data_IF_447708322086
#
_entry.id   IF_447708322086
#
_cell.length_a   1.000
_cell.length_b   1.000
_cell.length_c   1.000
_cell.angle_alpha   90.00
_cell.angle_beta   90.00
_cell.angle_gamma   90.00
#
_symmetry.space_group_name_H-M   'P 1'
#
loop_
_entity.id
_entity.type
_entity.pdbx_description
1 polymer ?
#
# COMPACT_ATOMS: atom_id res chain seq x y z
N UNK A 1 1.23 -1.29 -31.60
CA UNK A 1 1.75 -2.29 -32.01
C UNK A 1 2.95 -2.88 -31.41
N UNK A 2 3.32 -4.46 -31.38
CA UNK A 2 4.38 -5.79 -30.42
C UNK A 2 5.56 -4.80 -31.96
N UNK A 3 6.58 -4.07 -31.09
CA UNK A 3 8.06 -3.68 -32.07
C UNK A 3 8.13 -4.97 -32.21
N UNK A 4 8.22 -5.25 -33.70
CA UNK A 4 8.74 -6.77 -34.27
C UNK A 4 10.38 -7.04 -34.22
N UNK A 5 11.35 -8.00 -33.86
CA UNK A 5 12.72 -7.73 -33.53
C UNK A 5 13.46 -8.03 -34.96
N UNK A 6 14.05 -6.98 -34.81
CA UNK A 6 15.69 -6.91 -36.04
C UNK A 6 16.42 -7.53 -36.14
N UNK A 7 16.92 -8.14 -36.97
CA UNK A 7 18.24 -9.13 -36.81
C UNK A 7 19.19 -8.22 -36.54
N UNK A 8 20.24 -8.19 -35.75
CA UNK A 8 21.91 -7.26 -35.55
C UNK A 8 22.06 -7.13 -37.04
N UNK A 9 21.80 -7.59 -38.19
CA UNK A 9 21.71 -6.58 -39.50
C UNK A 9 21.36 -5.70 -40.08
N UNK A 10 20.44 -5.94 -39.87
CA UNK A 10 19.00 -4.78 -39.59
C UNK A 10 19.25 -3.62 -38.63
N UNK A 11 19.43 -3.62 -37.84
CA UNK A 11 19.65 -2.57 -37.20
C UNK A 11 21.13 -1.82 -37.37
N UNK A 12 22.05 -3.00 -38.23
CA UNK A 12 23.50 -2.04 -38.19
C UNK A 12 23.24 -1.06 -39.63
N UNK A 13 22.05 -1.09 -40.20
CA UNK A 13 21.77 -0.35 -41.49
C UNK A 13 20.53 0.67 -41.44
N UNK A 14 20.01 0.97 -39.89
CA UNK A 14 19.42 1.75 -39.93
C UNK A 14 20.58 3.41 -39.98
N UNK A 15 19.50 4.51 -39.53
CA UNK A 15 20.45 5.64 -38.78
C UNK A 15 20.36 5.79 -37.59
N UNK A 16 20.97 6.65 -37.30
CA UNK A 16 21.37 7.44 -35.77
C UNK A 16 19.96 6.82 -34.88
N UNK A 17 18.97 8.14 -35.69
CA UNK A 17 17.67 8.23 -34.88
C UNK A 17 17.06 7.01 -35.40
N UNK A 18 17.25 6.61 -36.39
CA UNK A 18 15.96 4.76 -36.09
C UNK A 18 16.34 4.32 -35.05
N UNK A 19 17.73 4.17 -34.97
CA UNK A 19 18.39 3.17 -33.99
C UNK A 19 18.20 3.57 -31.87
N UNK A 20 17.92 4.85 -32.13
CA UNK A 20 17.46 5.82 -31.22
C UNK A 20 16.31 4.91 -30.29
N UNK A 21 15.53 5.30 -31.52
CA UNK A 21 14.00 4.78 -31.39
C UNK A 21 13.20 3.68 -31.09
N UNK A 22 14.18 3.31 -32.13
CA UNK A 22 13.81 1.13 -32.41
C UNK A 22 14.32 0.75 -30.96
N UNK A 23 15.50 1.59 -29.87
CA UNK A 23 16.09 0.89 -28.92
C UNK A 23 14.91 1.47 -27.70
N UNK A 24 14.47 2.41 -28.07
CA UNK A 24 13.07 3.07 -27.03
C UNK A 24 12.39 2.52 -27.19
N UNK A 25 11.41 1.90 -28.09
CA UNK A 25 10.41 1.17 -28.47
C UNK A 25 10.40 -0.36 -27.63
N UNK A 26 11.85 -0.78 -27.70
CA UNK A 26 12.49 -2.09 -27.00
C UNK A 26 12.33 -1.92 -25.93
N UNK A 27 12.87 -0.85 -25.28
CA UNK A 27 12.84 -0.78 -23.72
C UNK A 27 11.71 -0.29 -23.23
N UNK A 28 10.98 0.43 -23.52
CA UNK A 28 9.18 0.26 -23.33
C UNK A 28 8.48 -0.59 -23.45
N UNK A 29 8.78 -1.57 -24.62
CA UNK A 29 7.94 -3.16 -24.34
C UNK A 29 8.61 -4.15 -23.46
N UNK A 30 9.91 -4.14 -23.27
CA UNK A 30 10.33 -4.56 -22.04
C UNK A 30 10.00 -4.33 -20.72
N UNK A 31 9.83 -3.00 -20.74
CA UNK A 31 9.23 -2.38 -19.53
C UNK A 31 7.54 -2.51 -18.95
N UNK A 32 6.60 -2.19 -20.27
CA UNK A 32 5.53 -3.37 -20.19
C UNK A 32 5.55 -4.84 -19.88
N UNK A 33 6.25 -6.01 -20.03
CA UNK A 33 6.22 -7.17 -20.47
C UNK A 33 6.71 -7.88 -18.89
N UNK A 34 7.56 -6.55 -18.31
CA UNK A 34 8.27 -6.93 -16.79
C UNK A 34 7.34 -6.30 -15.86
N UNK A 35 6.72 -5.62 -16.18
CA UNK A 35 5.29 -4.69 -15.41
C UNK A 35 4.09 -5.62 -14.98
N UNK A 36 3.50 -6.76 -16.75
CA UNK A 36 2.75 -7.18 -16.16
C UNK A 36 1.32 -6.48 -16.62
N UNK A 37 1.40 -5.15 -16.63
CA UNK A 37 0.25 -4.92 -16.91
C UNK A 37 0.53 -3.57 -18.34
N UNK A 38 -0.51 -3.43 -18.98
CA UNK A 38 -0.10 -2.69 -20.20
C UNK A 38 -1.15 -1.46 -20.47
N UNK A 39 -0.64 0.39 -19.97
CA UNK A 39 -1.06 1.36 -19.46
C UNK A 39 -2.29 1.78 -20.51
N UNK A 40 -1.15 1.02 -21.75
CA UNK A 40 -1.61 2.10 -23.40
C UNK A 40 -2.44 1.20 -24.58
N UNK A 41 -2.84 -0.30 -23.47
CA UNK A 41 -3.71 -1.02 -24.46
C UNK A 41 -4.63 -1.09 -23.30
N UNK A 42 -5.41 -0.68 -22.96
CA UNK A 42 -7.08 -0.52 -21.62
C UNK A 42 -6.41 -1.67 -20.32
N UNK A 43 -5.21 -1.26 -19.98
CA UNK A 43 -4.76 -2.03 -19.14
C UNK A 43 -4.52 -3.69 -18.74
N UNK A 44 -4.49 -4.44 -19.71
CA UNK A 44 -4.64 -5.63 -19.82
C UNK A 44 -3.18 -5.96 -18.90
N UNK A 45 -3.79 -6.91 -17.54
CA UNK A 45 -2.91 -7.06 -16.75
C UNK A 45 -2.71 -8.93 -17.31
N UNK A 46 -1.49 -9.61 -16.70
CA UNK A 46 -1.28 -10.79 -16.90
C UNK A 46 -0.66 -11.21 -15.72
N UNK A 47 -1.80 -12.19 -15.06
CA UNK A 47 -1.82 -12.63 -14.13
C UNK A 47 -0.91 -14.42 -14.46
N UNK A 48 -0.67 -14.78 -13.22
CA UNK A 48 0.29 -15.87 -13.69
C UNK A 48 -0.13 -16.82 -11.68
N UNK A 49 -0.06 -17.89 -12.04
CA UNK A 49 0.13 -18.69 -10.56
C UNK A 49 1.44 -18.73 -10.27
N UNK A 50 1.41 -18.45 -8.89
CA UNK A 50 2.58 -18.13 -7.82
C UNK A 50 3.32 -19.60 -8.14
N UNK A 51 4.50 -19.47 -8.21
CA UNK A 51 5.62 -20.74 -8.15
C UNK A 51 5.31 -21.54 -7.01
N UNK A 52 5.15 -22.61 -6.83
CA UNK A 52 4.69 -23.84 -5.68
C UNK A 52 3.47 -23.32 -5.79
N UNK A 53 2.49 -23.10 -5.97
CA UNK A 53 1.21 -22.99 -5.74
C UNK A 53 0.37 -23.97 -6.83
N UNK A 54 0.73 -24.46 -7.90
CA UNK A 54 0.22 -25.09 -8.96
C UNK A 54 -0.57 -26.43 -8.15
N UNK A 55 0.05 -27.58 -7.33
CA UNK A 55 -0.25 -28.31 -6.95
C UNK A 55 -1.88 -28.41 -5.87
N UNK A 56 -1.80 -26.84 -5.41
CA UNK A 56 -3.17 -26.54 -4.88
C UNK A 56 -4.16 -26.09 -5.27
N UNK A 57 -3.78 -25.22 -6.79
CA UNK A 57 -4.68 -24.91 -8.11
C UNK A 57 -4.90 -26.28 -8.37
N UNK A 58 -4.45 -27.36 -8.88
CA UNK A 58 -4.51 -28.30 -9.72
C UNK A 58 -5.68 -29.22 -8.54
N UNK A 59 -5.69 -29.44 -7.32
CA UNK A 59 -6.22 -29.75 -6.39
C UNK A 59 -7.84 -29.39 -6.16
N UNK A 60 -7.99 -27.82 -6.22
CA UNK A 60 -8.83 -27.42 -6.15
C UNK A 60 -9.78 -27.27 -7.55
N UNK A 61 -9.15 -27.36 -8.90
CA UNK A 61 -9.90 -27.52 -10.12
C UNK A 61 -10.27 -29.01 -9.81
N UNK A 62 -9.52 -30.00 -9.80
CA UNK A 62 -10.43 -31.49 -9.27
C UNK A 62 -11.59 -31.46 -8.36
N UNK A 63 -11.27 -31.09 -7.16
CA UNK A 63 -12.49 -30.90 -6.24
C UNK A 63 -13.73 -30.15 -7.26
N UNK A 64 -13.20 -29.32 -7.70
CA UNK A 64 -14.65 -28.46 -8.08
C UNK A 64 -15.18 -28.83 -9.69
N UNK A 65 -14.70 -29.87 -10.54
CA UNK A 65 -15.17 -30.82 -11.01
C UNK A 65 -16.46 -31.43 -10.36
N UNK A 66 -16.48 -32.36 -9.23
CA UNK A 66 -17.12 -33.24 -8.82
C UNK A 66 -18.19 -32.02 -7.93
N UNK A 67 -17.79 -30.60 -7.13
CA UNK A 67 -18.79 -29.95 -6.78
C UNK A 67 -20.25 -29.46 -7.33
N UNK A 68 -20.98 -30.02 -7.04
CA UNK A 68 -22.52 -28.82 -7.22
C UNK A 68 -22.81 -27.76 -6.94
N UNK A 69 -21.92 -27.09 -5.89
CA UNK A 69 -21.82 -25.59 -5.64
C UNK A 69 -20.39 -25.10 -5.17
N UNK A 70 -20.01 -24.36 -5.54
CA UNK A 70 -18.87 -23.78 -4.81
C UNK A 70 -18.87 -22.09 -4.37
N UNK A 71 -18.91 -22.22 -2.92
CA UNK A 71 -18.93 -20.93 -2.17
C UNK A 71 -17.27 -20.56 -1.74
N UNK A 72 -17.05 -19.06 -2.21
CA UNK A 72 -16.23 -18.39 -1.46
C UNK A 72 -16.16 -17.56 -0.68
N UNK A 73 -15.25 -18.32 0.44
CA UNK A 73 -15.91 -17.48 1.74
C UNK A 73 -14.68 -16.33 2.35
N UNK A 74 -13.89 -15.46 1.18
CA UNK A 74 -13.20 -15.11 1.74
C UNK A 74 -13.60 -13.50 2.40
N UNK A 75 -12.52 -12.98 3.36
CA UNK A 75 -12.83 -11.34 4.10
C UNK A 75 -13.47 -10.60 3.23
N UNK A 76 -14.65 -9.90 3.78
CA UNK A 76 -14.94 -8.87 3.15
C UNK A 76 -14.44 -7.61 3.50
N UNK A 77 -13.73 -7.19 2.28
CA UNK A 77 -13.29 -6.18 1.57
C UNK A 77 -12.54 -6.67 0.52
N UNK A 78 -11.77 -5.28 -0.41
CA UNK A 78 -11.65 -5.44 -1.85
C UNK A 78 -10.54 -6.69 -2.18
N UNK A 79 -9.59 -6.60 -1.18
CA UNK A 79 -8.91 -7.90 -1.33
C UNK A 79 -9.07 -9.18 -0.98
N UNK A 80 -9.92 -9.44 -0.26
CA UNK A 80 -11.36 -10.81 -0.42
C UNK A 80 -11.97 -10.93 -1.82
N UNK A 81 -12.63 -9.69 -2.10
CA UNK A 81 -12.99 -10.32 -3.27
C UNK A 81 -12.50 -10.16 -4.64
N UNK A 82 -11.16 -9.79 -4.61
CA UNK A 82 -10.15 -9.90 -5.91
C UNK A 82 -9.56 -11.48 -5.45
N UNK A 83 -9.67 -11.90 -4.74
CA UNK A 83 -8.70 -13.36 -3.92
C UNK A 83 -10.09 -14.38 -4.35
N UNK A 84 -11.33 -13.84 -4.20
CA UNK A 84 -12.55 -14.85 -4.74
C UNK A 84 -12.69 -14.93 -6.50
N UNK A 85 -12.60 -14.17 -6.76
CA UNK A 85 -12.43 -13.46 -8.71
C UNK A 85 -11.11 -14.55 -9.02
N UNK A 86 -9.94 -13.88 -8.50
CA UNK A 86 -8.78 -15.04 -8.83
C UNK A 86 -8.89 -16.45 -8.52
N UNK A 87 -9.58 -17.03 -7.55
CA UNK A 87 -10.08 -18.17 -7.64
C UNK A 87 -10.94 -19.10 -8.52
N UNK A 88 -12.21 -18.39 -8.83
CA UNK A 88 -12.86 -18.12 -9.80
C UNK A 88 -12.85 -18.35 -11.34
N UNK A 89 -11.57 -17.18 -11.44
CA UNK A 89 -10.47 -17.16 -13.02
C UNK A 89 -9.80 -18.57 -13.01
N UNK A 90 -8.71 -19.08 -11.99
CA UNK A 90 -8.17 -20.15 -12.02
C UNK A 90 -8.69 -21.62 -11.93
N UNK A 91 -10.00 -22.01 -10.98
CA UNK A 91 -10.83 -22.91 -11.00
C UNK A 91 -11.07 -23.02 -12.46
N UNK A 92 -12.32 -22.04 -12.82
CA UNK A 92 -12.80 -22.33 -13.63
C UNK A 92 -14.13 -23.10 -14.12
N UNK A 93 -14.70 -22.82 -15.08
CA UNK A 93 -15.93 -23.99 -15.52
C UNK A 93 -17.00 -23.05 -15.32
N UNK A 94 -18.11 -23.84 -14.97
CA UNK A 94 -19.70 -22.65 -15.11
C UNK A 94 -19.36 -21.91 -13.74
N UNK A 95 -19.72 -20.63 -13.96
CA UNK A 95 -19.65 -19.31 -13.07
C UNK A 95 -21.23 -19.70 -12.44
N UNK A 96 -22.07 -20.12 -12.41
CA UNK A 96 -23.26 -20.48 -11.83
C UNK A 96 -23.15 -21.05 -10.71
N UNK A 97 -22.51 -22.07 -10.64
CA UNK A 97 -22.46 -22.61 -9.66
C UNK A 97 -21.09 -22.16 -8.22
N UNK A 98 -20.63 -20.72 -8.72
CA UNK A 98 -19.95 -20.17 -7.71
C UNK A 98 -21.21 -19.30 -7.04
N UNK A 99 -20.94 -19.24 -5.79
CA UNK A 99 -21.54 -18.38 -4.65
C UNK A 99 -20.78 -17.86 -3.62
N UNK A 100 -20.98 -16.49 -3.33
CA UNK A 100 -19.90 -16.01 -2.52
C UNK A 100 -20.51 -15.66 -1.42
N UNK A 101 -19.99 -15.95 -0.22
CA UNK A 101 -20.29 -15.72 1.17
C UNK A 101 -19.44 -14.53 2.29
N UNK A 102 -19.84 -13.88 3.09
CA UNK A 102 -19.51 -12.72 3.57
C UNK A 102 -19.85 -12.59 4.88
N UNK A 103 -19.09 -12.60 5.36
CA UNK A 103 -19.14 -12.57 7.45
C UNK A 103 -18.73 -11.44 7.86
N UNK A 104 -18.74 -11.02 8.54
CA UNK A 104 -18.19 -9.55 9.64
C UNK A 104 -17.23 -10.46 10.98
N UNK A 105 -18.01 -11.42 10.82
CA UNK A 105 -17.58 -12.19 12.10
C UNK A 105 -17.55 -13.76 12.17
N UNK A 106 -16.67 -14.55 12.91
CA UNK A 106 -17.07 -15.79 13.17
C UNK A 106 -17.40 -16.40 14.47
N UNK A 107 -18.58 -16.05 14.08
CA UNK A 107 -19.79 -16.33 15.15
C UNK A 107 -21.11 -17.76 14.53
N UNK A 108 -21.23 -18.67 15.15
CA UNK A 108 -22.37 -19.58 14.50
C UNK A 108 -23.59 -19.11 13.76
N UNK A 109 -24.12 -18.51 14.36
CA UNK A 109 -25.16 -17.69 13.54
C UNK A 109 -24.55 -16.89 12.79
N UNK A 110 -23.76 -16.16 12.51
CA UNK A 110 -23.07 -14.89 11.34
C UNK A 110 -22.79 -16.16 9.96
N UNK A 111 -22.22 -17.32 10.00
CA UNK A 111 -22.04 -18.13 9.58
C UNK A 111 -22.84 -18.92 9.06
N UNK A 112 -24.02 -19.38 9.50
CA UNK A 112 -25.30 -19.90 9.27
C UNK A 112 -26.21 -18.69 8.43
N UNK A 113 -26.39 -17.62 9.47
CA UNK A 113 -27.07 -16.74 8.30
C UNK A 113 -26.19 -16.64 7.14
N UNK A 114 -24.91 -16.44 6.56
CA UNK A 114 -24.39 -15.68 5.89
C UNK A 114 -24.32 -17.23 4.33
N UNK A 115 -24.48 -18.64 5.06
CA UNK A 115 -24.69 -19.62 3.77
C UNK A 115 -26.15 -19.54 3.43
N UNK A 116 -26.88 -18.99 4.00
CA UNK A 116 -28.41 -19.26 3.84
C UNK A 116 -28.76 -17.89 2.86
N UNK A 117 -27.84 -17.12 2.54
CA UNK A 117 -28.05 -16.12 1.50
C UNK A 117 -26.73 -15.57 0.85
N UNK A 118 -26.24 -16.76 0.18
CA UNK A 118 -25.06 -16.30 -0.82
C UNK A 118 -25.37 -15.04 -1.51
N UNK A 119 -24.45 -14.10 -1.95
CA UNK A 119 -24.20 -13.45 -3.26
C UNK A 119 -23.61 -13.78 -4.17
N UNK A 120 -23.35 -12.83 -5.14
CA UNK A 120 -22.39 -13.14 -6.33
C UNK A 120 -21.10 -11.85 -6.36
N UNK A 121 -20.21 -12.19 -7.43
CA UNK A 121 -18.98 -11.58 -6.55
C UNK A 121 -19.37 -10.18 -6.94
N UNK A 122 -18.80 -9.06 -6.31
CA UNK A 122 -18.61 -7.98 -7.09
C UNK A 122 -17.55 -7.41 -7.53
N UNK A 123 -18.03 -7.38 -8.76
CA UNK A 123 -17.14 -6.99 -9.99
C UNK A 123 -16.41 -5.38 -9.70
N UNK A 124 -17.14 -4.63 -9.03
CA UNK A 124 -16.84 -3.51 -8.94
C UNK A 124 -15.59 -3.12 -7.63
N UNK A 125 -15.58 -4.12 -7.01
CA UNK A 125 -14.99 -4.53 -5.45
C UNK A 125 -13.67 -4.98 -6.20
N UNK A 126 -13.88 -5.78 -6.84
CA UNK A 126 -12.53 -6.55 -7.55
C UNK A 126 -11.90 -5.50 -8.82
N UNK A 127 -12.68 -4.38 -9.61
CA UNK A 127 -11.85 -3.43 -10.20
C UNK A 127 -11.07 -2.88 -9.41
N UNK A 128 -11.87 -1.95 -8.61
CA UNK A 128 -10.54 -1.15 -7.37
C UNK A 128 -9.77 -1.54 -6.63
N UNK A 129 -9.33 -2.85 -6.69
CA UNK A 129 -8.48 -3.77 -6.26
C UNK A 129 -7.38 -3.56 -7.33
N UNK A 130 -8.15 -4.12 -8.35
CA UNK A 130 -6.83 -4.25 -9.91
C UNK A 130 -6.60 -2.83 -10.29
N UNK A 131 -7.15 -1.62 -10.15
CA UNK A 131 -6.66 -0.25 -10.22
C UNK A 131 -5.72 -0.12 -9.66
N UNK A 132 -5.79 -0.12 -8.23
CA UNK A 132 -5.18 -0.15 -6.95
C UNK A 132 -3.61 -0.72 -6.93
N UNK A 133 -3.73 -2.25 -7.45
CA UNK A 133 -2.79 -2.91 -7.96
C UNK A 133 -1.86 -2.65 -8.88
N UNK A 134 -2.46 -2.01 -10.05
CA UNK A 134 -1.82 -1.46 -11.24
C UNK A 134 -1.14 -0.23 -11.01
N UNK A 135 -2.00 0.43 -10.35
CA UNK A 135 -1.42 1.65 -10.05
C UNK A 135 -0.26 1.91 -9.28
N UNK A 136 0.26 1.17 -8.19
CA UNK A 136 1.32 0.98 -7.39
C UNK A 136 2.37 0.51 -8.61
N UNK A 137 1.88 -0.82 -9.69
CA UNK A 137 2.18 -1.12 -10.27
C UNK A 137 3.26 -0.22 -11.21
N UNK A 138 2.35 0.18 -11.64
CA UNK A 138 3.34 1.87 -12.41
C UNK A 138 4.28 2.33 -12.00
N UNK A 139 4.03 2.98 -10.88
CA UNK A 139 4.84 3.70 -9.77
C UNK A 139 5.96 2.97 -9.43
N UNK A 140 5.78 2.24 -8.88
CA UNK A 140 7.14 1.03 -8.57
C UNK A 140 8.18 0.78 -9.96
N UNK A 141 7.75 0.70 -10.98
CA UNK A 141 8.60 0.28 -12.96
C UNK A 141 8.64 1.59 -12.80
N UNK A 142 8.24 2.67 -12.93
CA UNK A 142 8.82 4.07 -13.37
C UNK A 142 9.70 4.94 -12.54
N UNK A 143 9.54 4.62 -11.44
CA UNK A 143 10.11 5.68 -10.41
C UNK A 143 11.37 4.94 -9.95
N UNK A 144 11.55 3.23 -9.31
CA UNK A 144 12.64 2.84 -8.52
C UNK A 144 13.43 3.24 -9.87
N UNK A 145 13.73 3.18 -11.23
CA UNK A 145 15.28 3.36 -11.84
C UNK A 145 15.58 4.43 -12.09
N UNK A 146 14.86 5.51 -11.43
CA UNK A 146 15.40 6.98 -11.01
C UNK A 146 15.78 6.78 -9.81
N UNK A 147 15.71 6.79 -8.90
CA UNK A 147 16.05 6.27 -7.25
C UNK A 147 17.20 5.49 -7.66
N UNK A 148 17.37 4.51 -8.53
CA UNK A 148 18.77 3.77 -8.58
C UNK A 148 20.05 4.57 -9.19
N UNK A 149 19.15 5.42 -9.80
CA UNK A 149 20.51 6.01 -10.72
C UNK A 149 20.80 7.67 -10.55
N UNK A 150 20.10 7.69 -9.08
CA UNK A 150 20.14 9.11 -8.24
C UNK A 150 20.34 9.00 -6.59
N UNK A 151 19.79 8.34 -6.06
CA UNK A 151 20.07 7.72 -4.79
C UNK A 151 20.85 6.36 -4.20
N UNK A 152 20.51 5.36 -5.05
CA UNK A 152 20.74 4.56 -4.22
C UNK A 152 21.21 2.61 -5.07
N UNK A 153 21.19 1.98 -5.78
CA UNK A 153 20.60 1.05 -6.70
C UNK A 153 19.78 -0.26 -5.00
N UNK A 154 18.73 -0.78 -5.73
CA UNK A 154 17.90 -1.34 -4.81
C UNK A 154 17.00 -0.63 -3.96
N UNK A 155 16.69 0.58 -4.05
CA UNK A 155 15.57 1.49 -3.59
C UNK A 155 14.29 1.29 -4.46
N UNK A 156 13.37 1.13 -3.61
CA UNK A 156 11.75 1.07 -4.49
C UNK A 156 11.28 2.20 -3.93
N UNK A 157 10.37 2.42 -5.29
CA UNK A 157 9.23 3.76 -5.19
C UNK A 157 8.00 3.47 -5.06
N UNK A 158 7.57 4.00 -3.82
CA UNK A 158 5.99 3.43 -3.34
C UNK A 158 5.18 4.50 -3.22
N UNK A 159 4.21 4.87 -4.01
CA UNK A 159 3.01 5.80 -3.63
C UNK A 159 2.78 6.25 -2.28
N UNK A 160 2.14 5.10 -1.58
CA UNK A 160 2.03 5.94 -0.33
C UNK A 160 3.23 5.37 0.80
N UNK A 161 4.19 5.15 0.52
CA UNK A 161 5.81 4.71 1.31
C UNK A 161 6.69 5.79 0.88
N UNK A 162 6.53 6.55 -0.19
CA UNK A 162 7.05 7.74 0.03
C UNK A 162 6.41 8.72 0.66
N UNK A 163 5.48 9.03 0.86
CA UNK A 163 4.84 9.97 1.61
C UNK A 163 4.79 9.61 3.02
N UNK A 164 4.87 8.40 3.16
CA UNK A 164 5.17 8.21 5.09
C UNK A 164 6.42 8.21 5.45
N UNK A 165 7.43 8.68 4.40
CA UNK A 165 8.81 8.36 5.08
C UNK A 165 9.43 9.95 5.10
N UNK A 166 8.42 10.52 3.86
CA UNK A 166 8.38 12.22 3.71
C UNK A 166 7.74 12.70 4.98
N UNK A 167 6.60 12.14 5.49
CA UNK A 167 5.79 12.71 7.07
C UNK A 167 7.50 12.90 8.15
N UNK A 168 8.05 11.35 8.09
CA UNK A 168 8.97 10.99 9.15
C UNK A 168 10.45 11.97 9.09
N UNK A 169 10.63 11.84 7.74
CA UNK A 169 11.80 12.89 7.48
C UNK A 169 11.44 14.47 7.67
N UNK A 170 10.11 15.19 7.35
CA UNK A 170 9.65 16.64 7.73
C UNK A 170 10.15 16.49 9.36
N UNK A 171 9.13 15.65 10.02
CA UNK A 171 9.45 15.84 11.62
C UNK A 171 10.75 15.99 12.37
N UNK A 172 11.73 14.85 11.85
CA UNK A 172 13.13 14.85 12.30
C UNK A 172 13.66 16.08 12.09
N UNK A 173 13.00 16.75 10.55
CA UNK A 173 13.95 18.27 10.45
C UNK A 173 13.41 19.26 11.30
N UNK A 174 11.81 19.26 11.72
CA UNK A 174 11.61 20.31 12.79
C UNK A 174 12.16 20.19 14.13
N UNK A 175 12.44 18.38 14.33
CA UNK A 175 13.23 18.47 15.91
C UNK A 175 15.07 18.99 15.34
N UNK A 176 15.54 19.13 14.49
CA UNK A 176 17.12 19.06 14.59
C UNK A 176 16.66 20.87 14.28
N UNK A 177 15.71 21.72 13.74
CA UNK A 177 15.54 22.81 13.46
C UNK A 177 15.32 23.32 14.98
N UNK A 178 14.36 22.81 16.02
CA UNK A 178 14.26 23.15 17.43
C UNK A 178 15.40 23.82 18.10
N UNK A 179 15.39 25.43 18.08
CA UNK A 179 16.82 25.70 19.33
C UNK A 179 15.86 25.51 20.43
N UNK A 180 16.07 25.00 21.56
CA UNK A 180 15.62 25.20 23.02
C UNK A 180 15.85 25.78 23.81
N UNK A 181 14.48 26.56 24.64
CA UNK A 181 15.05 27.84 25.65
C UNK A 181 14.24 27.47 26.14
N UNK A 182 15.86 27.76 27.09
CA UNK A 182 15.62 27.59 28.51
C UNK A 182 14.66 28.75 29.49
N UNK A 183 13.43 27.89 30.42
CA UNK A 183 12.47 27.92 31.46
C UNK A 183 12.66 27.82 32.08
N UNK A 184 11.64 28.59 33.58
CA UNK A 184 11.96 28.03 34.76
C UNK A 184 10.77 28.04 35.23
N UNK A 185 9.87 26.96 36.32
CA UNK A 185 8.63 26.77 36.72
C UNK A 185 9.28 26.64 38.67
N UNK A 186 8.96 28.04 39.23
CA UNK A 186 9.10 28.16 40.37
C UNK A 186 7.66 27.19 41.13
N UNK A 187 7.37 26.42 41.66
CA UNK A 187 6.70 25.50 42.71
C UNK A 187 7.03 25.75 44.48
N UNK A 188 5.85 25.55 44.83
CA UNK A 188 5.84 25.90 46.25
C UNK A 188 5.07 24.36 46.93
N UNK A 189 5.59 24.37 47.72
CA UNK A 189 4.99 22.88 48.64
C UNK A 189 4.15 23.62 49.52
N UNK A 190 2.84 23.59 49.43
CA UNK A 190 1.95 24.19 50.58
C UNK A 190 0.88 22.57 51.11
N UNK A 191 0.44 23.03 52.11
CA UNK A 191 -0.30 21.74 52.95
C UNK A 191 -1.60 22.66 53.05
N UNK A 192 -2.65 21.52 52.93
CA UNK A 192 -3.97 21.95 52.67
C UNK A 192 -4.15 22.42 54.62
N UNK A 193 -5.29 23.01 54.48
CA UNK A 193 -6.30 23.00 56.33
C UNK A 193 -6.64 21.57 56.81
N UNK A 194 -5.89 20.39 55.78
CA UNK A 194 -6.42 18.95 56.01
C UNK A 194 -5.12 18.33 56.19
N UNK A 195 -3.99 19.32 56.26
CA UNK A 195 -2.47 18.76 56.36
C UNK A 195 -2.31 17.99 55.62
N UNK A 196 -2.77 18.44 54.31
CA UNK A 196 -2.76 17.43 52.74
C UNK A 196 -1.61 17.90 51.92
N UNK A 197 -0.09 17.61 51.47
CA UNK A 197 0.76 17.94 50.57
C UNK A 197 -0.10 18.58 49.30
N UNK A 198 -0.15 20.08 48.86
CA UNK A 198 -0.20 20.42 47.83
C UNK A 198 0.83 21.14 46.54
N UNK A 199 1.54 20.84 45.73
CA UNK A 199 2.30 21.66 44.86
C UNK A 199 1.72 22.75 44.35
N UNK A 200 2.28 24.21 44.40
CA UNK A 200 1.29 25.08 43.56
C UNK A 200 2.21 25.74 42.33
N UNK A 201 2.25 25.84 41.59
CA UNK A 201 2.81 26.54 40.44
C UNK A 201 2.58 28.03 40.31
N UNK A 202 4.03 29.18 40.39
CA UNK A 202 3.97 30.25 40.80
C UNK A 202 3.60 31.01 39.48
N UNK A 203 2.26 31.49 39.11
CA UNK A 203 1.37 31.92 38.12
C UNK A 203 1.48 33.23 37.90
N UNK A 204 2.05 33.97 38.76
CA UNK A 204 2.37 35.41 38.62
C UNK A 204 3.26 36.05 39.81
N UNK A 205 3.91 37.36 39.83
CA UNK A 205 4.85 37.73 40.95
C UNK A 205 4.65 39.44 40.49
N UNK A 206 4.31 39.82 41.36
CA UNK A 206 4.49 41.57 41.62
C UNK A 206 2.89 41.64 40.22
N UNK A 207 1.83 41.10 40.24
CA UNK A 207 0.96 41.59 39.34
C UNK A 207 1.27 40.92 37.81
N UNK A 208 2.59 40.34 37.46
CA UNK A 208 2.34 40.41 35.78
C UNK A 208 2.61 38.63 35.69
N UNK A 209 2.04 38.25 34.94
CA UNK A 209 2.48 36.91 34.66
C UNK A 209 4.29 36.15 35.36
N UNK A 210 4.59 35.44 35.21
CA UNK A 210 5.79 35.21 35.58
C UNK A 210 6.06 34.07 34.93
N UNK A 211 7.04 34.54 34.23
CA UNK A 211 7.79 33.42 32.94
C UNK A 211 8.99 33.53 32.78
N UNK A 212 9.94 33.14 33.68
CA UNK A 212 11.33 33.71 34.21
C UNK A 212 11.92 32.63 32.96
N UNK A 213 13.01 33.05 31.55
CA UNK A 213 13.68 32.83 30.86
C UNK A 213 15.33 32.04 31.55
N UNK A 214 15.40 32.22 32.91
CA UNK A 214 17.27 31.69 32.96
C UNK A 214 17.01 31.59 35.24
N UNK A 215 17.49 30.82 35.59
CA UNK A 215 17.76 30.71 37.11
C UNK A 215 17.56 32.02 37.90
N UNK A 216 18.55 33.08 37.07
CA UNK A 216 18.38 34.49 38.04
C UNK A 216 17.45 35.17 37.94
N UNK A 217 16.50 35.02 36.60
CA UNK A 217 15.00 35.71 37.13
C UNK A 217 13.96 34.96 37.84
N UNK A 218 14.20 33.41 38.17
CA UNK A 218 13.48 32.50 39.10
C UNK A 218 13.79 32.75 40.64
N UNK A 219 14.99 32.93 40.61
CA UNK A 219 15.60 33.49 41.93
C UNK A 219 15.37 34.32 42.62
N UNK A 220 14.84 35.53 41.91
CA UNK A 220 14.46 36.84 42.40
C UNK A 220 13.00 36.83 42.78
#
# INVERSE_FOLDING_TARGET
>A
AKVVSKTPAEVKKMSPEEKAEYKSLKAKQALVARMGVDPEKGWKAKYQTLPGKEKVVKELQTLAESADHIYLATDLDREGEAIAWHLQQVIGGDESRYQRVVFNEITKSAIQDAFSQPSVLDTNMVNAQQARRFLDRVVGFMASPLLWKKVARGLSAGRVQSVAVRLVVEREGEIKAFVPEEFWDVHAELNTLSDERLKMQVAKFQGKAFNPVNQTEADT
#
